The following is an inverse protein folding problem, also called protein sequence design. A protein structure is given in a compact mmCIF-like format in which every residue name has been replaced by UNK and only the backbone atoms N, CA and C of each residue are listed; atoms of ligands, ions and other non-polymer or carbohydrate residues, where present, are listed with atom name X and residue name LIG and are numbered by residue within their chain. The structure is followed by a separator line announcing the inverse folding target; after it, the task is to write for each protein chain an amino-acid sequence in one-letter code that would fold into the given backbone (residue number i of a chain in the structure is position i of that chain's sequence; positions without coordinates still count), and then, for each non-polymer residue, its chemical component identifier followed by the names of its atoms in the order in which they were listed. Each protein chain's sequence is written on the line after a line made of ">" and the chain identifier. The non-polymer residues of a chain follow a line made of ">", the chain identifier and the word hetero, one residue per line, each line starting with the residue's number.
data_IF_747918314355
#
_entry.id   IF_747918314355
#
_cell.length_a   1.000
_cell.length_b   1.000
_cell.length_c   1.000
_cell.angle_alpha   90.00
_cell.angle_beta   90.00
_cell.angle_gamma   90.00
#
_symmetry.space_group_name_H-M   'P 1'
#
loop_
_entity.id
_entity.type
_entity.pdbx_description
1 polymer ?
#
# COMPACT_ATOMS: atom_id res chain seq x y z
N UNK A 1 10.45 15.19 16.84
CA UNK A 1 8.87 15.06 16.65
C UNK A 1 8.65 14.15 17.41
N UNK A 2 7.92 13.65 18.58
CA UNK A 2 7.31 12.52 19.07
C UNK A 2 6.62 12.13 18.07
N UNK A 3 6.58 10.73 18.17
CA UNK A 3 5.75 9.43 17.79
C UNK A 3 3.85 9.38 18.36
N UNK A 4 3.36 9.86 17.73
CA UNK A 4 1.99 9.76 17.88
C UNK A 4 1.34 8.69 18.82
N UNK A 5 0.16 8.64 19.58
CA UNK A 5 0.29 7.80 20.84
C UNK A 5 -0.80 6.67 20.45
N UNK A 6 -0.96 6.24 18.91
CA UNK A 6 -1.50 5.61 18.22
C UNK A 6 -0.81 4.40 17.87
N UNK A 7 0.83 4.45 18.38
CA UNK A 7 1.49 3.61 18.41
C UNK A 7 2.28 2.81 19.62
N UNK A 8 1.26 3.09 20.63
CA UNK A 8 1.25 2.37 21.99
C UNK A 8 1.66 1.53 22.33
N UNK A 9 1.50 0.24 21.40
CA UNK A 9 2.02 -1.30 21.17
C UNK A 9 2.19 -1.42 20.03
N UNK A 10 3.85 -1.37 19.10
CA UNK A 10 4.09 -2.43 18.09
C UNK A 10 4.14 -3.31 18.77
N UNK A 11 3.16 -4.72 18.34
CA UNK A 11 3.60 -6.03 18.60
C UNK A 11 3.82 -6.14 17.11
N UNK A 12 5.59 -5.80 17.30
CA UNK A 12 6.89 -6.08 16.77
C UNK A 12 6.38 -8.19 16.14
N UNK A 13 5.27 -8.71 15.72
CA UNK A 13 5.13 -9.93 15.39
C UNK A 13 6.52 -10.18 14.60
N UNK A 14 7.52 -10.75 14.90
CA UNK A 14 8.46 -11.24 13.73
C UNK A 14 7.40 -12.53 13.32
N UNK A 15 6.81 -12.60 12.13
CA UNK A 15 5.46 -13.00 12.06
C UNK A 15 6.56 -14.64 11.15
N UNK A 16 7.48 -14.25 10.55
CA UNK A 16 8.35 -15.37 10.44
C UNK A 16 9.85 -14.91 10.08
N UNK A 17 10.68 -15.67 9.93
CA UNK A 17 12.49 -15.44 9.80
C UNK A 17 12.78 -14.12 8.53
N UNK A 18 12.91 -13.02 9.04
CA UNK A 18 13.49 -11.65 8.24
C UNK A 18 12.05 -11.09 7.25
N UNK A 19 10.90 -11.46 8.48
CA UNK A 19 9.72 -10.82 8.16
C UNK A 19 9.31 -9.61 9.39
N UNK A 20 8.92 -8.72 9.16
CA UNK A 20 8.94 -7.72 10.42
C UNK A 20 7.63 -6.86 10.25
N UNK A 21 6.45 -6.86 11.27
CA UNK A 21 4.97 -6.39 10.67
C UNK A 21 5.00 -5.26 11.49
N UNK A 22 4.33 -4.07 10.58
CA UNK A 22 4.18 -2.46 11.62
C UNK A 22 3.22 -2.76 11.27
N UNK A 23 2.18 -2.03 12.27
CA UNK A 23 0.52 -2.11 12.22
C UNK A 23 0.39 -0.44 12.70
N UNK A 24 -0.06 0.60 11.50
CA UNK A 24 -0.92 1.73 11.78
C UNK A 24 -2.49 2.15 11.00
N UNK A 25 -3.13 2.89 11.76
CA UNK A 25 -4.12 3.43 11.46
C UNK A 25 -5.07 2.04 11.72
N UNK A 26 -5.31 0.97 13.37
CA UNK A 26 -5.49 0.17 13.47
C UNK A 26 -5.97 -1.04 12.57
N UNK A 27 -5.67 -0.91 10.93
CA UNK A 27 -6.12 -2.00 9.85
C UNK A 27 -4.94 -2.23 8.61
N UNK A 28 -4.48 -0.88 9.54
CA UNK A 28 -2.99 -0.89 8.00
C UNK A 28 -1.80 -1.60 8.47
N UNK A 29 -1.23 -2.24 7.56
CA UNK A 29 -0.26 -3.10 7.92
C UNK A 29 1.18 -2.72 6.92
N UNK A 30 2.28 -2.62 7.31
CA UNK A 30 3.35 -2.67 6.77
C UNK A 30 4.45 -3.74 6.87
N UNK A 31 4.99 -4.75 6.08
CA UNK A 31 5.22 -5.74 6.05
C UNK A 31 6.82 -5.23 5.32
N UNK A 32 8.37 -5.69 6.38
CA UNK A 32 9.03 -5.50 5.91
C UNK A 32 9.96 -6.69 5.97
N UNK A 33 10.71 -7.07 4.82
CA UNK A 33 10.81 -8.35 4.17
C UNK A 33 12.32 -8.01 3.78
N UNK A 34 12.97 -8.59 4.48
CA UNK A 34 14.73 -8.60 3.66
C UNK A 34 14.51 -10.19 2.98
N UNK A 35 14.81 -10.11 1.67
CA UNK A 35 15.22 -10.67 0.23
C UNK A 35 16.53 -11.41 0.47
N UNK A 36 16.79 -12.46 0.00
CA UNK A 36 17.99 -13.43 -0.17
C UNK A 36 19.03 -12.13 -0.66
N UNK A 37 19.13 -11.59 -1.51
CA UNK A 37 20.01 -10.47 -1.81
C UNK A 37 20.67 -9.53 -1.34
N UNK A 38 20.21 -9.45 -0.28
CA UNK A 38 20.21 -8.46 1.56
C UNK A 38 19.07 -6.83 0.67
N UNK A 39 18.41 -7.18 0.10
CA UNK A 39 17.42 -5.84 -0.28
C UNK A 39 16.25 -6.05 0.74
N UNK A 40 16.00 -4.83 1.28
CA UNK A 40 14.81 -4.90 1.99
C UNK A 40 13.51 -4.41 1.23
N UNK A 41 12.08 -5.29 1.10
CA UNK A 41 11.38 -4.69 0.47
C UNK A 41 10.03 -4.44 1.44
N UNK A 42 9.69 -3.29 0.97
CA UNK A 42 8.59 -2.99 2.40
C UNK A 42 6.93 -3.18 1.38
N UNK A 43 5.73 -3.87 1.84
CA UNK A 43 4.67 -3.65 1.44
C UNK A 43 3.68 -2.87 2.50
N UNK A 44 2.93 -2.09 1.76
CA UNK A 44 2.12 -1.37 2.63
C UNK A 44 0.71 -1.52 1.82
N UNK A 45 -0.44 -1.62 2.93
CA UNK A 45 -1.17 -1.58 2.34
C UNK A 45 -2.22 0.00 1.80
N UNK A 46 -2.48 0.45 1.16
CA UNK A 46 -2.95 1.37 0.93
C UNK A 46 -4.34 1.35 0.08
N UNK A 47 -5.05 2.52 0.43
CA UNK A 47 -6.40 2.36 0.15
C UNK A 47 -6.36 4.02 -0.88
N UNK A 48 -6.14 3.96 -2.02
CA UNK A 48 -6.90 5.40 -3.19
C UNK A 48 -7.63 4.34 -3.94
N UNK A 49 -8.28 5.99 -4.66
CA UNK A 49 -9.54 5.85 -6.00
C UNK A 49 -8.39 6.64 -6.81
N UNK A 50 -7.88 6.64 -8.01
CA UNK A 50 -7.69 7.31 -9.33
C UNK A 50 -8.64 7.52 -10.32
N UNK A 51 -8.91 8.48 -10.74
CA UNK A 51 -9.97 9.11 -11.53
C UNK A 51 -8.87 8.32 -13.06
N UNK A 52 -8.02 8.01 -13.48
CA UNK A 52 -7.10 7.83 -14.67
C UNK A 52 -5.92 7.34 -13.82
N UNK A 53 -5.40 6.38 -14.86
CA UNK A 53 -3.95 5.66 -14.43
C UNK A 53 -2.86 6.80 -14.74
N UNK A 54 -2.08 7.31 -14.25
CA UNK A 54 -0.76 8.35 -14.42
C UNK A 54 -0.22 8.13 -15.13
N UNK A 55 -0.20 9.18 -16.29
CA UNK A 55 0.94 8.78 -17.43
C UNK A 55 2.22 8.38 -17.59
N UNK A 56 3.28 8.76 -15.96
CA UNK A 56 3.90 8.64 -15.01
C UNK A 56 4.30 6.88 -15.31
N UNK A 57 3.37 6.26 -14.62
CA UNK A 57 2.74 4.82 -14.63
C UNK A 57 3.28 3.96 -15.47
N UNK A 58 3.94 3.07 -15.43
CA UNK A 58 4.39 1.93 -16.81
C UNK A 58 3.27 0.26 -15.73
N UNK A 59 3.09 0.28 -16.65
CA UNK A 59 2.24 -1.31 -16.79
C UNK A 59 2.91 -2.31 -17.26
N UNK A 60 3.63 -3.13 -15.94
CA UNK A 60 4.20 -4.25 -15.95
C UNK A 60 3.43 -5.39 -16.37
N UNK A 61 2.84 -5.81 -16.05
CA UNK A 61 1.40 -7.02 -15.80
C UNK A 61 -0.13 -6.85 -15.43
N UNK A 62 -0.78 -7.61 -16.07
CA UNK A 62 -1.73 -7.47 -16.10
C UNK A 62 -2.70 -9.04 -15.47
N UNK A 63 -3.56 -8.63 -14.44
CA UNK A 63 -4.43 -10.17 -14.23
C UNK A 63 -6.00 -10.54 -14.16
N UNK A 64 -6.47 -10.56 -15.49
CA UNK A 64 -8.03 -10.67 -15.62
C UNK A 64 -8.43 -11.80 -14.90
N UNK A 65 -9.67 -10.89 -13.85
CA UNK A 65 -10.30 -12.14 -12.81
C UNK A 65 -11.31 -11.99 -13.21
N UNK A 66 -12.03 -10.74 -14.12
CA UNK A 66 -13.74 -11.31 -14.93
C UNK A 66 -13.50 -10.26 -16.11
N UNK A 67 -14.26 -10.36 -17.22
CA UNK A 67 -14.60 -9.19 -18.27
C UNK A 67 -14.85 -7.95 -17.53
N UNK A 68 -14.85 -7.48 -16.90
CA UNK A 68 -14.94 -6.26 -16.19
C UNK A 68 -13.75 -5.59 -15.21
N UNK A 69 -13.20 -6.67 -14.59
CA UNK A 69 -12.14 -6.17 -13.57
C UNK A 69 -10.50 -6.92 -14.45
N UNK A 70 -9.95 -6.34 -13.95
CA UNK A 70 -8.57 -6.63 -14.07
C UNK A 70 -7.64 -6.50 -12.91
N UNK A 71 -6.11 -7.45 -12.19
CA UNK A 71 -5.53 -6.11 -10.98
C UNK A 71 -4.28 -5.78 -12.43
N UNK A 72 -3.67 -4.94 -12.24
CA UNK A 72 -2.67 -4.35 -12.92
C UNK A 72 -1.67 -4.17 -12.66
N UNK A 73 -0.52 -5.09 -12.43
CA UNK A 73 0.91 -4.68 -11.60
C UNK A 73 1.77 -3.55 -12.36
N UNK A 74 1.77 -2.39 -11.42
CA UNK A 74 2.44 -1.24 -12.30
C UNK A 74 3.33 -0.29 -11.75
N UNK A 75 4.73 -0.48 -12.65
CA UNK A 75 6.35 0.51 -11.80
C UNK A 75 5.70 1.74 -12.11
N UNK A 76 6.06 2.58 -10.50
CA UNK A 76 5.24 3.55 -9.87
C UNK A 76 6.66 4.38 -9.65
N UNK A 77 8.22 4.14 -10.19
CA UNK A 77 9.60 4.38 -9.91
C UNK A 77 9.46 5.81 -10.08
N UNK A 78 8.74 6.50 -10.78
CA UNK A 78 8.63 7.96 -10.92
C UNK A 78 8.47 9.11 -9.74
N UNK A 79 7.86 8.18 -8.84
CA UNK A 79 7.26 8.86 -7.55
C UNK A 79 8.44 9.05 -6.43
N UNK A 80 9.39 8.05 -7.08
CA UNK A 80 10.52 7.51 -5.36
C UNK A 80 11.33 8.74 -5.17
N UNK A 81 11.60 10.19 -5.76
CA UNK A 81 12.14 11.26 -5.12
C UNK A 81 11.04 11.45 -4.16
N UNK A 82 9.88 11.40 -4.11
CA UNK A 82 8.89 12.07 -3.14
C UNK A 82 8.33 11.17 -1.91
N UNK A 83 9.15 9.99 -1.74
CA UNK A 83 9.26 8.65 -0.44
C UNK A 83 10.36 9.04 0.18
N UNK A 84 10.06 9.86 1.79
CA UNK A 84 11.06 9.93 2.83
C UNK A 84 11.29 8.74 3.15
N UNK A 85 12.09 9.11 4.26
CA UNK A 85 13.04 7.54 5.40
C UNK A 85 13.57 6.67 4.12
N UNK A 86 13.52 6.29 3.24
CA UNK A 86 14.52 4.98 2.31
C UNK A 86 14.61 6.19 1.40
N UNK A 87 15.82 5.63 0.16
CA UNK A 87 15.99 6.28 -0.81
C UNK A 87 15.34 4.97 -2.22
N UNK A 88 14.26 4.71 -2.53
CA UNK A 88 13.56 3.75 -3.51
C UNK A 88 14.69 2.67 -5.12
N UNK A 89 14.91 1.89 -5.00
CA UNK A 89 15.65 1.65 -6.35
C UNK A 89 14.40 1.05 -7.28
N UNK A 90 13.11 0.73 -6.51
CA UNK A 90 11.82 0.27 -7.25
C UNK A 90 10.91 0.36 -6.37
N UNK A 91 9.65 1.10 -7.10
CA UNK A 91 8.37 1.19 -6.45
C UNK A 91 7.34 0.44 -7.25
N UNK A 92 6.79 -0.36 -6.41
CA UNK A 92 5.61 -1.05 -7.53
C UNK A 92 4.17 -0.81 -7.03
N UNK A 93 2.87 -0.62 -7.63
CA UNK A 93 1.67 -0.51 -7.37
C UNK A 93 1.03 -1.75 -7.75
N UNK A 94 -0.19 -2.53 -6.99
CA UNK A 94 -1.39 -2.97 -7.47
C UNK A 94 -2.10 -2.51 -7.49
N UNK A 95 -3.06 -2.39 -8.62
CA UNK A 95 -3.78 -1.12 -9.13
C UNK A 95 -5.23 -2.40 -9.45
N UNK A 96 -6.78 -2.12 -8.92
CA UNK A 96 -7.77 -2.95 -8.81
C UNK A 96 -7.97 -2.01 -10.57
N UNK A 97 -8.12 -2.27 -11.65
CA UNK A 97 -9.35 -1.11 -12.49
C UNK A 97 -10.40 -2.49 -12.29
N UNK A 98 -11.60 -1.71 -12.80
CA UNK A 98 -12.96 -1.96 -12.68
C UNK A 98 -13.80 -1.26 -13.65
N UNK A 99 -14.61 -1.96 -15.23
CA UNK A 99 -15.64 -1.35 -15.90
C UNK A 99 -16.68 -1.54 -15.76
N UNK A 100 -17.21 -0.60 -15.50
CA UNK A 100 -18.56 -0.96 -15.55
C UNK A 100 -19.75 0.72 -16.25
N UNK A 101 -20.34 -0.01 -17.26
CA UNK A 101 -21.25 1.15 -18.05
C UNK A 101 -20.09 2.09 -18.81
N UNK A 102 -19.06 1.43 -19.44
CA UNK A 102 -17.69 2.20 -19.78
C UNK A 102 -17.18 3.03 -19.24
N UNK A 103 -17.45 3.38 -17.78
CA UNK A 103 -16.75 3.70 -16.96
C UNK A 103 -15.64 2.97 -16.33
N UNK A 104 -14.72 3.48 -16.40
CA UNK A 104 -13.25 3.07 -15.67
C UNK A 104 -12.94 3.84 -14.42
N UNK A 105 -12.77 2.54 -13.26
CA UNK A 105 -12.56 2.92 -11.83
C UNK A 105 -10.91 1.85 -11.56
N UNK A 106 -10.17 2.71 -11.01
CA UNK A 106 -8.87 2.06 -10.47
C UNK A 106 -8.94 2.58 -8.48
N UNK A 107 -8.25 1.71 -8.46
CA UNK A 107 -8.22 1.39 -6.75
C UNK A 107 -7.01 1.35 -6.17
N UNK A 108 -5.83 1.72 -5.90
CA UNK A 108 -4.57 1.42 -5.19
C UNK A 108 -4.80 0.36 -4.22
N UNK A 109 -4.31 -0.75 -4.02
CA UNK A 109 -4.50 -1.62 -2.97
C UNK A 109 -3.35 -1.77 -2.55
N UNK A 110 -2.20 -1.68 -3.04
CA UNK A 110 -1.22 -2.18 -2.18
C UNK A 110 0.20 -1.34 -2.99
N UNK A 111 1.16 -0.86 -1.77
CA UNK A 111 2.55 -0.86 -2.69
C UNK A 111 3.57 -1.07 -2.01
N UNK A 112 4.71 -1.86 -3.13
CA UNK A 112 5.66 -1.96 -3.03
C UNK A 112 6.73 -1.79 -2.85
N UNK A 113 7.83 -1.13 -2.23
CA UNK A 113 9.07 -0.59 -2.47
C UNK A 113 10.52 -1.04 -2.43
N UNK A 114 11.31 -1.51 -3.25
CA UNK A 114 12.63 -2.33 -2.90
C UNK A 114 13.63 -1.67 -2.85
N UNK A 115 14.29 -1.27 -1.38
CA UNK A 115 15.57 -1.08 -1.24
C UNK A 115 16.73 -1.35 -1.00
N UNK A 116 17.14 -1.83 -1.98
CA UNK A 116 19.07 -2.84 -1.75
C UNK A 116 19.87 -1.89 -1.10
N UNK A 117 19.62 -0.54 -1.25
CA UNK A 117 21.24 0.19 -0.29
C UNK A 117 20.52 0.72 1.06
N UNK A 118 19.21 0.44 1.65
CA UNK A 118 18.89 0.54 2.41
C UNK A 118 19.76 -0.50 3.76
N UNK A 119 19.92 -0.18 5.08
CA UNK A 119 19.79 -0.87 6.00
C UNK A 119 19.09 -0.70 7.08
N UNK A 120 19.51 -1.93 8.01
CA UNK A 120 18.41 -2.02 9.12
C UNK A 120 17.84 -0.75 9.00
N UNK A 121 15.91 -0.73 9.01
CA UNK A 121 15.36 -0.24 9.13
C UNK A 121 14.74 0.24 10.64
N UNK A 122 14.65 1.36 11.28
CA UNK A 122 14.28 1.62 12.57
C UNK A 122 12.57 1.95 12.55
N UNK A 123 11.86 1.77 13.23
CA UNK A 123 10.60 2.02 13.63
C UNK A 123 10.36 3.66 12.78
N UNK A 124 10.88 3.94 13.09
CA UNK A 124 10.86 5.80 12.91
C UNK A 124 11.53 5.82 10.88
N UNK A 125 12.26 5.06 10.45
CA UNK A 125 12.15 5.13 9.30
C UNK A 125 11.38 4.61 8.19
N UNK A 126 10.64 2.80 8.83
CA UNK A 126 9.34 2.77 8.27
C UNK A 126 7.93 3.60 8.57
N UNK A 127 7.59 4.20 9.67
CA UNK A 127 6.80 5.06 9.79
C UNK A 127 7.09 6.70 8.96
N UNK A 128 8.47 6.97 8.36
CA UNK A 128 8.47 8.14 7.09
C UNK A 128 7.94 7.61 6.04
N UNK A 129 8.58 6.36 5.71
CA UNK A 129 8.39 5.47 4.66
C UNK A 129 6.57 5.41 4.15
N UNK A 130 6.12 5.21 5.51
CA UNK A 130 4.61 5.21 5.43
C UNK A 130 3.83 6.42 5.11
N UNK A 131 4.10 7.29 5.87
CA UNK A 131 3.59 8.69 6.01
C UNK A 131 3.40 9.35 4.74
N UNK A 132 5.04 9.00 3.88
CA UNK A 132 5.58 9.76 2.58
C UNK A 132 4.08 9.38 1.76
N UNK A 133 4.02 7.68 1.59
CA UNK A 133 3.24 6.60 0.62
C UNK A 133 1.79 7.09 0.70
N UNK A 134 1.04 7.54 1.81
CA UNK A 134 0.26 7.84 2.26
C UNK A 134 -0.11 9.37 1.93
N UNK A 135 0.91 10.20 2.19
CA UNK A 135 0.47 11.51 1.28
C UNK A 135 0.94 11.53 -0.23
N UNK A 136 1.61 10.59 -0.66
CA UNK A 136 1.52 10.72 -2.28
C UNK A 136 0.39 10.44 -2.73
N UNK A 137 0.12 8.88 -2.35
CA UNK A 137 -0.58 8.07 -3.16
C UNK A 137 -1.91 8.07 -2.86
N UNK A 138 -2.49 8.42 -1.72
CA UNK A 138 -3.57 8.83 -1.02
C UNK A 138 -3.76 10.17 -1.08
N UNK A 139 -2.88 10.99 -0.90
CA UNK A 139 -2.94 12.29 -1.32
C UNK A 139 -3.99 12.99 0.15
N UNK A 140 -3.83 12.13 1.19
CA UNK A 140 -3.87 13.22 2.91
C UNK A 140 -2.76 12.92 3.71
N UNK A 141 -2.95 13.27 4.65
CA UNK A 141 -2.11 13.34 5.78
C UNK A 141 -2.98 12.71 7.02
N UNK A 142 -1.96 11.40 7.62
CA UNK A 142 -2.37 10.50 8.58
C UNK A 142 -2.70 10.59 9.34
N UNK A 143 -1.39 11.85 10.09
CA UNK A 143 -1.47 12.56 11.71
C UNK A 143 -3.16 13.26 11.44
N UNK A 144 -3.60 13.92 10.65
CA UNK A 144 -4.84 15.16 10.74
C UNK A 144 -5.89 14.30 10.37
N UNK A 145 -5.58 13.81 9.37
CA UNK A 145 -6.76 12.81 8.82
C UNK A 145 -6.94 10.99 8.82
N UNK A 146 -6.94 10.56 9.49
CA UNK A 146 -6.64 9.19 10.22
C UNK A 146 -7.86 8.42 9.52
N UNK A 147 -7.42 7.37 8.69
CA UNK A 147 -8.73 6.30 8.15
C UNK A 147 -9.19 5.64 9.58
N UNK A 148 -10.50 5.54 9.78
CA UNK A 148 -11.11 4.75 10.57
C UNK A 148 -11.81 3.40 10.08
N UNK A 149 -11.56 1.97 11.04
CA UNK A 149 -11.92 0.76 10.13
C UNK A 149 -13.19 0.84 9.68
N UNK A 150 -13.88 0.59 8.52
CA UNK A 150 -14.40 0.48 7.46
C UNK A 150 -15.51 -0.34 8.83
N UNK A 151 -16.87 0.05 8.73
CA UNK A 151 -17.54 -0.24 9.43
C UNK A 151 -18.37 -1.90 9.12
N UNK A 152 -18.21 -2.90 9.59
CA UNK A 152 -18.59 -3.95 8.75
C UNK A 152 -20.10 -4.44 8.23
N UNK A 153 -19.58 -3.95 6.87
CA UNK A 153 -21.07 -4.34 5.96
C UNK A 153 -21.34 -5.25 5.44
N UNK A 154 -21.74 -6.24 6.18
CA UNK A 154 -22.13 -7.72 6.40
C UNK A 154 -23.41 -7.90 5.51
N UNK A 155 -24.32 -6.63 5.41
CA UNK A 155 -25.48 -6.59 4.64
C UNK A 155 -25.29 -6.74 3.01
N UNK A 156 -24.35 -6.39 2.54
CA UNK A 156 -24.46 -6.01 1.39
C UNK A 156 -23.37 -7.43 0.34
N UNK A 157 -22.54 -7.72 0.64
CA UNK A 157 -22.54 -9.30 0.36
C UNK A 157 -23.10 -10.34 0.17
N UNK A 158 -23.74 -10.27 1.20
CA UNK A 158 -24.78 -11.58 1.43
C UNK A 158 -25.60 -11.77 0.40
N UNK A 159 -26.26 -9.80 -0.03
CA UNK A 159 -27.46 -9.55 -1.10
C UNK A 159 -27.17 -10.39 -2.36
N UNK A 160 -25.34 -9.84 -2.73
CA UNK A 160 -24.96 -9.74 -3.63
C UNK A 160 -24.95 -11.55 -4.62
N UNK A 161 -24.39 -12.39 -3.03
CA UNK A 161 -23.73 -13.86 -3.33
C UNK A 161 -25.16 -14.44 -3.51
N UNK A 162 -25.97 -14.21 -2.87
CA UNK A 162 -27.91 -14.81 -3.09
C UNK A 162 -28.48 -14.28 -3.84
N UNK A 163 -28.37 -13.72 -5.18
CA UNK A 163 -29.01 -13.50 -6.41
C UNK A 163 -28.11 -14.19 -6.79
N UNK A 164 -27.69 -15.27 -7.25
CA UNK A 164 -26.66 -16.13 -8.38
C UNK A 164 -27.59 -17.20 -7.69
#
# INVERSE_FOLDING_TARGET
>A
MAVPPAAEQPKIVEAWKGVTEYWYEEFRRAIVIRDANGCIVISLDVYSRLNALPPEYRVEGRLEADSSVEVLYVNASAIAEKIQGVKPEKIELTIIRTVVDKEERYEVSDVRITCCKCRNLSYDDVYRVYRSVVEVIEQRDPETSPLTPPQPVEKVYRARLAKR
#
